data_IF_889391750070
#
_entry.id   IF_889391750070
#
_cell.length_a   1.000
_cell.length_b   1.000
_cell.length_c   1.000
_cell.angle_alpha   90.00
_cell.angle_beta   90.00
_cell.angle_gamma   90.00
#
_symmetry.space_group_name_H-M   'P 1'
#
loop_
_entity.id
_entity.type
_entity.pdbx_description
1 polymer ?
#
# COMPACT_ATOMS: atom_id res chain seq x y z
N UNK A 1 4.05 20.39 -15.72
CA UNK A 1 2.44 20.40 -14.97
C UNK A 1 2.70 19.04 -13.85
N UNK A 2 2.02 19.38 -12.76
CA UNK A 2 2.29 18.32 -11.57
C UNK A 2 0.65 17.70 -11.09
N UNK A 3 1.63 16.64 -10.66
CA UNK A 3 0.23 15.64 -10.69
C UNK A 3 0.48 14.73 -9.16
N UNK A 4 -0.13 14.69 -8.32
CA UNK A 4 -0.13 13.66 -6.87
C UNK A 4 -1.07 12.68 -7.40
N UNK A 5 -0.38 11.45 -6.68
CA UNK A 5 -1.15 10.09 -6.84
C UNK A 5 -0.67 9.84 -5.02
N UNK A 6 -2.38 10.13 -4.64
CA UNK A 6 -2.34 10.05 -3.15
C UNK A 6 -3.14 8.41 -2.56
N UNK A 7 -2.41 7.94 -1.78
CA UNK A 7 -2.83 6.66 -1.81
C UNK A 7 -4.19 6.66 -0.21
N UNK A 8 -4.87 6.55 -0.94
CA UNK A 8 -6.38 7.07 -0.82
C UNK A 8 -7.39 8.04 -0.52
N UNK A 9 -8.58 7.74 -0.16
CA UNK A 9 -9.19 9.13 0.28
C UNK A 9 -9.26 9.96 1.32
N UNK A 10 -9.00 9.06 2.44
CA UNK A 10 -8.65 10.13 3.47
C UNK A 10 -7.55 10.73 3.54
N UNK A 11 -6.53 10.69 3.00
CA UNK A 11 -5.16 11.55 2.07
C UNK A 11 -5.66 12.38 1.39
N UNK A 12 -6.58 12.11 0.58
CA UNK A 12 -7.12 13.17 -0.13
C UNK A 12 -8.06 14.17 0.11
N UNK A 13 -8.78 13.80 1.13
CA UNK A 13 -9.35 14.77 1.77
C UNK A 13 -8.89 16.01 2.79
N UNK A 14 -7.23 15.38 3.42
CA UNK A 14 -6.65 16.16 4.12
C UNK A 14 -5.93 17.12 2.93
N UNK A 15 -5.37 16.73 2.16
CA UNK A 15 -4.77 17.66 0.81
C UNK A 15 -5.50 18.72 0.16
N UNK A 16 -7.06 18.21 0.59
CA UNK A 16 -7.62 19.46 -0.51
C UNK A 16 -7.83 20.44 0.34
N UNK A 17 -7.53 20.52 1.84
CA UNK A 17 -7.35 21.72 2.44
C UNK A 17 -5.61 22.44 2.54
N UNK A 18 -4.61 21.69 1.48
CA UNK A 18 -3.62 22.44 1.74
C UNK A 18 -3.66 23.51 0.35
N UNK A 19 -2.57 23.70 0.33
CA UNK A 19 -2.17 25.04 -0.92
C UNK A 19 -1.63 24.77 -2.11
N UNK A 20 -0.62 23.46 -2.08
CA UNK A 20 0.01 22.52 -3.08
C UNK A 20 -0.87 22.50 -4.52
N UNK A 21 -0.34 22.82 -5.24
CA UNK A 21 -0.55 23.57 -6.64
C UNK A 21 -0.36 21.96 -7.58
N UNK A 22 -1.87 21.76 -7.98
CA UNK A 22 -1.61 20.00 -9.06
C UNK A 22 -3.23 19.93 -9.23
N UNK A 23 -3.17 18.66 -10.15
CA UNK A 23 -3.77 17.52 -10.50
C UNK A 23 -3.62 16.68 -9.19
N UNK A 24 -5.25 15.51 -8.71
CA UNK A 24 -4.91 14.78 -7.57
C UNK A 24 -5.45 13.23 -8.51
N UNK A 25 -4.85 12.54 -8.51
CA UNK A 25 -5.30 11.28 -9.17
C UNK A 25 -5.07 10.15 -7.46
N UNK A 26 -6.29 9.20 -7.26
CA UNK A 26 -6.26 8.84 -5.92
C UNK A 26 -6.63 6.92 -6.32
N UNK A 27 -4.85 6.61 -5.71
CA UNK A 27 -4.88 5.28 -5.76
C UNK A 27 -5.50 4.43 -4.53
N UNK A 28 -7.00 3.67 -5.07
CA UNK A 28 -7.91 3.24 -4.45
C UNK A 28 -7.67 1.71 -4.17
N UNK A 29 -6.48 1.27 -4.78
CA UNK A 29 -5.98 -0.29 -5.03
C UNK A 29 -6.06 -0.47 -3.35
N UNK A 30 -5.96 -2.18 -3.31
CA UNK A 30 -5.64 -2.85 -1.93
C UNK A 30 -5.13 -4.20 -2.33
N UNK A 31 -3.52 -3.96 -2.64
CA UNK A 31 -3.13 -4.97 -3.48
C UNK A 31 -1.95 -5.91 -2.56
N UNK A 32 -2.24 -5.21 -1.54
CA UNK A 32 -1.78 -6.27 -0.10
C UNK A 32 -2.88 -7.57 -0.42
N UNK A 33 -3.94 -8.06 -0.85
CA UNK A 33 -4.67 -9.35 -1.04
C UNK A 33 -5.10 -9.43 -2.29
N UNK A 34 -5.27 -10.51 -2.48
CA UNK A 34 -5.85 -11.24 -3.69
C UNK A 34 -4.31 -10.64 -4.57
N UNK A 35 -5.31 -11.87 -5.86
CA UNK A 35 -3.97 -12.27 -6.90
C UNK A 35 -3.84 -10.53 -7.51
N UNK A 36 -2.75 -10.73 -8.04
CA UNK A 36 -1.67 -9.52 -8.31
C UNK A 36 -1.04 -9.79 -9.87
N UNK A 37 -1.10 -11.10 -9.91
CA UNK A 37 -0.33 -11.65 -11.54
C UNK A 37 -1.55 -11.52 -12.81
N UNK A 38 -1.01 -10.93 -13.37
CA UNK A 38 -2.22 -10.88 -15.05
C UNK A 38 -1.23 -11.02 -15.63
N UNK A 39 -1.94 -11.04 -17.53
CA UNK A 39 -1.35 -11.76 -19.04
C UNK A 39 -1.12 -10.06 -18.91
N UNK A 40 -1.79 -8.85 -18.85
CA UNK A 40 -1.74 -7.74 -19.49
C UNK A 40 -2.68 -7.00 -18.50
N UNK A 41 -2.92 -5.31 -19.01
CA UNK A 41 -3.46 -4.31 -17.69
C UNK A 41 -5.02 -4.58 -17.85
N UNK A 42 -5.82 -5.42 -18.90
CA UNK A 42 -7.37 -5.09 -18.55
C UNK A 42 -7.52 -6.67 -18.05
N UNK A 43 -6.76 -7.31 -18.23
CA UNK A 43 -7.01 -9.14 -17.49
C UNK A 43 -6.74 -8.75 -15.89
N UNK A 44 -5.52 -7.67 -15.71
CA UNK A 44 -5.39 -7.54 -14.38
C UNK A 44 -6.86 -6.69 -13.43
N UNK A 45 -7.14 -5.63 -14.26
CA UNK A 45 -8.32 -4.79 -13.76
C UNK A 45 -9.42 -6.19 -13.44
N UNK A 46 -9.67 -7.02 -14.76
CA UNK A 46 -10.58 -7.93 -14.49
C UNK A 46 -10.69 -8.97 -13.01
N UNK A 47 -9.41 -9.64 -13.30
CA UNK A 47 -9.36 -10.50 -12.39
C UNK A 47 -9.54 -9.38 -10.67
N UNK A 48 -8.96 -8.58 -10.68
CA UNK A 48 -8.95 -7.10 -9.25
C UNK A 48 -10.29 -6.93 -9.02
N UNK A 49 -11.25 -6.72 -10.08
CA UNK A 49 -12.58 -6.78 -10.04
C UNK A 49 -13.14 -7.64 -9.64
N UNK A 50 -13.24 -8.64 -9.66
CA UNK A 50 -13.60 -9.97 -9.02
C UNK A 50 -13.15 -10.31 -7.72
N UNK A 51 -12.10 -10.21 -7.58
CA UNK A 51 -11.52 -10.29 -6.51
C UNK A 51 -12.03 -9.29 -5.34
N UNK A 52 -12.06 -7.89 -5.56
CA UNK A 52 -12.92 -6.64 -4.99
C UNK A 52 -14.59 -7.12 -4.64
N UNK A 53 -15.07 -7.63 -5.67
CA UNK A 53 -16.03 -7.94 -5.33
C UNK A 53 -16.71 -9.29 -4.60
N UNK A 54 -15.97 -10.27 -4.79
CA UNK A 54 -16.14 -11.41 -3.66
C UNK A 54 -15.74 -11.00 -2.18
N UNK A 55 -14.45 -11.01 -1.92
CA UNK A 55 -14.15 -10.57 -0.83
C UNK A 55 -14.18 -9.07 -0.16
N UNK A 56 -14.36 -8.09 -0.68
CA UNK A 56 -15.09 -6.69 -0.46
C UNK A 56 -16.92 -5.97 0.36
N UNK A 57 -17.31 -7.30 -0.93
CA UNK A 57 -18.59 -6.89 -1.38
C UNK A 57 -19.28 -5.99 -2.23
N UNK A 58 -17.80 -5.31 -2.80
CA UNK A 58 -18.19 -3.98 -3.34
C UNK A 58 -18.03 -4.41 -4.90
N UNK A 59 -19.60 -4.06 -5.64
CA UNK A 59 -19.82 -4.48 -7.40
C UNK A 59 -19.06 -4.13 -8.31
N UNK A 60 -18.67 -4.90 -9.12
CA UNK A 60 -17.41 -4.78 -9.93
C UNK A 60 -17.61 -3.25 -10.77
N UNK A 61 -18.71 -3.19 -11.58
CA UNK A 61 -18.73 -1.53 -12.13
C UNK A 61 -18.46 -0.30 -11.37
N UNK A 62 -18.83 -0.26 -10.15
CA UNK A 62 -18.10 0.38 -8.78
C UNK A 62 -16.70 0.70 -9.13
N UNK A 63 -16.00 -0.66 -8.97
CA UNK A 63 -14.36 -0.58 -8.98
C UNK A 63 -14.17 -0.10 -10.09
N UNK A 64 -14.68 -0.22 -11.31
CA UNK A 64 -14.46 0.27 -12.75
C UNK A 64 -14.43 1.68 -12.77
N UNK A 65 -15.29 2.36 -11.97
CA UNK A 65 -15.41 3.91 -11.92
C UNK A 65 -14.77 4.56 -11.14
N UNK A 66 -14.44 3.71 -9.73
CA UNK A 66 -13.41 4.09 -8.68
C UNK A 66 -12.09 3.96 -9.06
N UNK A 67 -11.74 2.73 -9.17
CA UNK A 67 -10.36 2.71 -9.33
C UNK A 67 -9.66 2.46 -10.91
N UNK A 68 -10.02 2.09 -11.69
CA UNK A 68 -9.63 1.67 -13.16
C UNK A 68 -9.76 3.00 -13.86
N UNK A 69 -11.09 3.59 -13.94
CA UNK A 69 -11.18 5.07 -14.49
C UNK A 69 -10.17 6.12 -13.86
N UNK A 70 -10.23 6.22 -12.69
CA UNK A 70 -9.29 7.31 -11.94
C UNK A 70 -7.78 6.92 -12.26
N UNK A 71 -6.99 5.49 -12.34
CA UNK A 71 -5.99 5.24 -12.88
C UNK A 71 -5.41 5.40 -14.35
N UNK A 72 -6.76 5.33 -14.79
CA UNK A 72 -6.41 5.09 -16.53
C UNK A 72 -5.81 6.88 -16.75
N UNK A 73 -6.11 7.84 -16.10
CA UNK A 73 -5.33 9.20 -16.39
C UNK A 73 -3.98 9.38 -16.02
N UNK A 74 -3.53 7.65 -15.80
CA UNK A 74 -2.16 7.90 -16.09
C UNK A 74 -1.71 7.68 -17.30
N UNK A 75 -2.21 6.90 -18.10
CA UNK A 75 -2.15 6.75 -19.32
C UNK A 75 -2.04 7.87 -20.39
N UNK A 76 -2.63 9.05 -19.89
CA UNK A 76 -2.64 10.29 -20.75
C UNK A 76 -1.81 11.82 -19.76
N UNK A 77 -0.78 11.00 -19.05
CA UNK A 77 -0.02 12.11 -18.25
C UNK A 77 0.86 12.64 -19.77
N UNK A 78 1.09 14.04 -19.95
CA UNK A 78 1.71 14.97 -20.11
C UNK A 78 3.15 14.27 -20.19
N UNK A 79 4.23 13.97 -21.37
CA UNK A 79 5.62 13.32 -21.43
C UNK A 79 6.56 14.24 -20.31
N UNK A 80 6.58 15.32 -19.69
CA UNK A 80 7.44 15.53 -19.08
C UNK A 80 6.95 15.93 -17.96
N UNK A 81 5.58 15.29 -17.67
CA UNK A 81 4.81 15.43 -16.28
C UNK A 81 5.71 15.46 -14.69
N UNK A 82 5.49 16.41 -14.17
CA UNK A 82 5.81 15.78 -12.35
C UNK A 82 4.56 15.03 -11.74
N UNK A 83 5.27 14.05 -11.35
CA UNK A 83 4.65 12.60 -10.14
C UNK A 83 5.03 12.86 -9.32
N UNK A 84 3.99 13.04 -8.15
CA UNK A 84 4.23 13.58 -6.73
C UNK A 84 3.62 11.93 -6.38
N UNK A 85 4.12 11.16 -5.62
CA UNK A 85 4.06 9.50 -5.17
C UNK A 85 3.60 9.73 -3.08
N UNK A 86 2.25 10.18 -2.92
CA UNK A 86 2.02 10.39 -1.88
C UNK A 86 1.87 8.89 -1.16
N UNK A 87 2.87 7.81 -0.60
CA UNK A 87 2.65 7.00 0.13
C UNK A 87 3.17 6.36 1.43
N UNK A 88 2.57 6.01 2.33
CA UNK A 88 3.56 5.60 3.70
C UNK A 88 4.37 4.24 3.68
N UNK A 89 5.23 4.10 4.85
CA UNK A 89 6.00 3.04 4.77
C UNK A 89 5.36 1.68 4.78
N UNK A 90 4.36 1.72 5.45
CA UNK A 90 3.80 0.36 5.73
C UNK A 90 3.53 -0.38 4.84
N UNK A 91 3.35 -2.41 4.82
CA UNK A 91 3.22 -2.88 3.75
C UNK A 91 1.84 -2.97 2.25
N UNK A 92 1.02 -2.30 3.30
CA UNK A 92 -0.28 -2.21 2.50
C UNK A 92 0.42 -1.19 1.43
N UNK A 93 0.59 0.34 2.00
CA UNK A 93 1.41 1.36 0.96
C UNK A 93 2.60 1.23 -0.25
N UNK A 94 3.17 0.39 0.39
CA UNK A 94 4.44 0.08 -0.14
C UNK A 94 4.18 -1.11 -1.52
N UNK A 95 3.14 -1.90 -1.20
CA UNK A 95 2.57 -2.68 -2.58
C UNK A 95 1.86 -2.05 -3.70
N UNK A 96 0.99 -0.91 -3.21
CA UNK A 96 0.69 0.25 -4.09
C UNK A 96 1.50 0.77 -4.49
N UNK A 97 2.05 1.49 -3.84
CA UNK A 97 3.59 2.04 -4.54
C UNK A 97 4.06 1.21 -6.05
N UNK A 98 4.81 0.21 -5.06
CA UNK A 98 5.32 -0.66 -6.46
C UNK A 98 4.54 -0.99 -7.86
N UNK A 99 3.70 -1.12 -7.84
CA UNK A 99 2.36 -1.13 -8.94
C UNK A 99 2.27 0.30 -9.69
N UNK A 100 2.32 1.30 -8.68
CA UNK A 100 2.29 2.96 -9.47
C UNK A 100 3.47 2.95 -9.90
N UNK A 101 4.57 2.67 -9.35
CA UNK A 101 5.75 2.88 -10.43
C UNK A 101 5.48 1.99 -11.83
N UNK A 102 5.21 0.67 -11.80
CA UNK A 102 4.74 -0.20 -12.81
C UNK A 102 4.06 0.51 -13.91
N UNK A 103 3.00 1.31 -13.25
CA UNK A 103 1.97 1.94 -14.35
C UNK A 103 2.81 3.04 -15.04
N UNK A 104 3.08 3.43 -14.21
CA UNK A 104 4.05 5.17 -14.76
C UNK A 104 4.89 4.95 -15.64
N UNK A 105 6.19 4.24 -15.25
CA UNK A 105 6.85 3.86 -16.39
C UNK A 105 6.75 2.83 -17.39
N UNK A 106 5.70 2.54 -17.39
CA UNK A 106 4.89 1.69 -18.67
C UNK A 106 3.85 2.95 -19.73
N UNK A 107 3.42 3.82 -18.86
CA UNK A 107 3.33 5.03 -19.48
C UNK A 107 4.02 6.23 -19.96
N UNK A 108 5.23 6.29 -19.75
CA UNK A 108 6.09 7.49 -19.96
C UNK A 108 7.30 7.12 -19.31
N UNK A 109 8.55 7.02 -20.20
CA UNK A 109 9.73 6.92 -18.96
C UNK A 109 9.99 7.98 -19.17
N UNK A 110 9.96 9.22 -19.65
CA UNK A 110 10.39 10.73 -19.15
C UNK A 110 9.46 11.54 -17.79
N UNK A 111 8.65 10.96 -17.22
CA UNK A 111 7.92 11.20 -16.26
C UNK A 111 9.23 11.85 -15.23
N UNK A 112 9.24 12.85 -14.24
CA UNK A 112 9.99 13.06 -13.24
C UNK A 112 8.90 12.52 -12.36
N UNK A 113 9.51 11.63 -11.43
CA UNK A 113 8.31 10.95 -9.94
C UNK A 113 9.54 11.40 -9.07
N UNK A 114 8.54 11.46 -7.94
CA UNK A 114 9.09 12.01 -6.83
C UNK A 114 8.20 11.64 -5.70
N UNK A 115 9.41 10.54 -4.62
CA UNK A 115 8.76 10.16 -3.32
C UNK A 115 8.21 11.67 -2.27
N UNK A 116 6.87 11.60 -1.77
CA UNK A 116 6.79 12.10 -0.78
C UNK A 116 6.69 11.44 0.60
N UNK A 117 7.36 11.80 1.70
CA UNK A 117 7.44 11.19 3.03
C UNK A 117 6.20 11.75 3.70
N UNK A 118 5.54 10.97 4.99
CA UNK A 118 4.97 11.11 5.82
C UNK A 118 6.23 12.34 6.61
N UNK A 119 5.62 13.65 7.39
CA UNK A 119 6.37 14.03 7.82
C UNK A 119 6.25 13.55 9.62
N UNK A 120 7.35 12.16 10.03
CA UNK A 120 6.83 11.52 11.47
C UNK A 120 7.89 11.61 12.04
N UNK A 121 7.44 11.90 13.27
CA UNK A 121 8.29 11.68 14.90
C UNK A 121 9.30 10.32 14.19
N UNK A 122 10.17 9.96 14.77
CA UNK A 122 11.13 8.48 15.07
C UNK A 122 10.78 7.80 15.66
N UNK A 123 9.35 7.90 16.41
CA UNK A 123 8.99 7.08 17.50
C UNK A 123 7.35 6.84 16.70
N UNK A 124 7.05 7.31 15.51
CA UNK A 124 5.80 6.77 15.23
C UNK A 124 5.60 6.69 13.91
N UNK A 125 6.48 6.13 13.07
CA UNK A 125 6.87 6.11 11.54
C UNK A 125 5.47 5.19 10.79
N UNK A 126 5.25 4.55 11.13
CA UNK A 126 3.81 3.28 10.98
C UNK A 126 2.52 4.33 10.69
N UNK A 127 2.77 5.57 11.27
CA UNK A 127 1.22 6.24 11.31
C UNK A 127 0.89 7.14 9.89
N UNK A 128 2.04 7.18 9.12
CA UNK A 128 2.01 7.64 8.04
C UNK A 128 1.52 8.81 7.91
N UNK A 129 0.66 9.27 7.15
CA UNK A 129 -0.10 10.60 6.96
C UNK A 129 -1.43 10.56 7.53
N UNK A 130 -1.81 9.44 8.26
CA UNK A 130 -3.15 9.60 9.14
C UNK A 130 -3.43 10.91 10.35
N UNK A 131 -2.08 11.43 10.63
CA UNK A 131 -2.35 12.43 11.81
C UNK A 131 -1.68 13.69 10.59
N UNK A 132 -1.65 13.76 9.50
CA UNK A 132 -0.88 14.97 8.71
C UNK A 132 -2.38 16.32 8.71
N UNK A 133 -1.90 17.35 9.23
CA UNK A 133 -2.86 18.83 8.63
C UNK A 133 -2.44 19.17 6.74
N UNK A 134 -2.30 19.98 6.60
CA UNK A 134 -2.43 21.05 5.49
C UNK A 134 -1.01 20.94 5.79
N UNK A 135 -0.48 22.17 7.04
CA UNK A 135 0.93 22.34 7.02
C UNK A 135 1.82 21.69 6.56
N UNK A 136 1.88 20.00 7.33
CA UNK A 136 2.43 19.08 7.03
C UNK A 136 2.71 18.48 6.07
N UNK A 137 1.47 18.61 5.17
CA UNK A 137 1.29 17.61 3.98
C UNK A 137 2.64 19.18 3.09
N UNK A 138 2.23 20.34 2.98
CA UNK A 138 2.92 21.20 2.60
C UNK A 138 4.66 21.82 2.87
N UNK A 139 4.97 20.46 3.75
CA UNK A 139 6.34 20.67 4.58
C UNK A 139 6.87 19.30 3.73
N UNK A 140 6.63 18.17 3.80
CA UNK A 140 6.41 16.77 3.03
C UNK A 140 6.84 17.07 1.83
N UNK A 141 5.87 17.69 0.92
CA UNK A 141 5.71 17.91 -0.59
C UNK A 141 6.68 18.87 -0.86
N UNK A 142 7.53 20.04 0.16
CA UNK A 142 8.87 20.53 0.14
C UNK A 142 10.32 19.89 0.01
N UNK A 143 10.02 18.63 0.75
CA UNK A 143 11.45 17.72 1.10
C UNK A 143 11.09 16.40 0.33
N UNK A 144 10.08 16.30 -1.15
CA UNK A 144 9.92 14.87 -1.57
C UNK A 144 11.37 15.12 -2.22
N UNK A 145 11.73 13.52 -2.66
CA UNK A 145 12.81 12.75 -2.70
C UNK A 145 12.38 12.78 -4.56
N UNK A 146 12.84 12.93 -5.40
CA UNK A 146 13.38 12.37 -6.77
C UNK A 146 13.75 10.79 -6.45
N UNK A 147 13.15 10.19 -7.42
CA UNK A 147 13.43 8.83 -8.13
C UNK A 147 14.33 8.96 -9.18
N UNK A 148 15.05 8.21 -8.52
CA UNK A 148 16.44 8.29 -9.97
C UNK A 148 16.28 6.26 -10.85
N UNK A 149 17.35 6.31 -11.84
CA UNK A 149 16.71 5.24 -12.85
C UNK A 149 16.71 4.16 -11.80
N UNK A 150 17.79 3.81 -10.87
CA UNK A 150 17.94 2.66 -10.16
C UNK A 150 17.01 2.74 -8.95
N UNK A 151 16.13 3.87 -8.72
CA UNK A 151 15.38 3.48 -7.65
C UNK A 151 13.61 3.24 -8.31
N UNK A 152 14.15 3.72 -9.53
CA UNK A 152 12.57 3.02 -10.55
C UNK A 152 12.99 1.32 -11.36
N UNK A 153 14.25 1.37 -11.60
CA UNK A 153 14.55 0.17 -11.66
C UNK A 153 14.54 -1.22 -10.64
N UNK A 154 14.13 -0.57 -9.02
CA UNK A 154 14.01 -1.27 -8.09
C UNK A 154 12.67 -1.80 -7.78
N UNK A 155 11.99 -0.41 -8.62
CA UNK A 155 10.44 -0.78 -7.81
C UNK A 155 9.74 -1.76 -8.49
N UNK A 156 10.41 -1.63 -9.68
CA UNK A 156 9.62 -2.33 -10.75
C UNK A 156 9.73 -3.88 -10.80
N UNK A 157 11.17 -4.06 -10.03
CA UNK A 157 11.80 -5.83 -9.88
C UNK A 157 11.00 -5.83 -8.39
N UNK A 158 10.71 -4.88 -7.38
CA UNK A 158 9.68 -5.65 -6.19
C UNK A 158 8.53 -5.86 -6.95
N UNK A 159 7.60 -4.56 -7.45
CA UNK A 159 6.26 -5.01 -8.20
C UNK A 159 6.10 -6.57 -8.76
N UNK A 160 7.18 -6.76 -9.70
CA UNK A 160 7.67 -8.47 -10.30
C UNK A 160 7.49 -9.19 -9.51
N UNK A 161 8.51 -9.56 -8.27
CA UNK A 161 8.53 -10.28 -7.30
C UNK A 161 7.63 -10.31 -6.34
N UNK A 162 6.89 -9.51 -6.21
CA UNK A 162 5.30 -8.70 -5.29
C UNK A 162 4.35 -9.97 -6.06
N UNK A 163 3.86 -9.62 -7.63
CA UNK A 163 2.99 -9.88 -7.99
C UNK A 163 3.04 -11.23 -8.13
N UNK A 164 4.53 -12.13 -8.64
CA UNK A 164 4.59 -13.34 -8.93
C UNK A 164 4.78 -14.69 -7.18
N UNK A 165 5.01 -13.50 -6.23
CA UNK A 165 5.16 -14.32 -5.17
C UNK A 165 6.53 -15.05 -4.91
N UNK A 166 7.45 -14.42 -5.64
CA UNK A 166 8.75 -14.46 -5.27
C UNK A 166 9.59 -14.12 -4.30
N UNK A 167 8.97 -14.40 -2.67
CA UNK A 167 9.42 -13.97 -1.54
C UNK A 167 10.87 -14.08 -1.46
N UNK A 168 11.86 -14.52 -2.10
CA UNK A 168 13.22 -14.67 -2.21
C UNK A 168 14.17 -13.98 -3.08
N UNK A 169 13.59 -13.69 -4.21
CA UNK A 169 13.87 -12.51 -4.86
C UNK A 169 13.24 -10.58 -4.14
N UNK A 170 11.73 -10.69 -3.31
CA UNK A 170 12.02 -9.79 -2.85
C UNK A 170 12.51 -9.48 -1.51
N UNK A 171 13.36 -10.80 -0.77
CA UNK A 171 13.82 -10.58 0.07
C UNK A 171 15.76 -10.46 -0.37
N UNK A 172 16.00 -10.60 -1.71
CA UNK A 172 16.96 -9.85 -2.28
C UNK A 172 17.52 -8.44 -2.74
N UNK A 173 15.92 -7.73 -3.43
CA UNK A 173 15.80 -6.80 -3.64
C UNK A 173 15.62 -5.87 -2.15
N UNK A 174 15.07 -6.56 -1.38
CA UNK A 174 15.07 -4.82 0.23
C UNK A 174 16.23 -4.66 0.50
N UNK A 175 17.44 -5.49 0.17
CA UNK A 175 18.67 -4.60 0.80
C UNK A 175 19.35 -3.87 -0.12
N UNK A 176 18.70 -3.87 -1.16
CA UNK A 176 19.27 -2.60 -2.41
C UNK A 176 19.33 -1.10 -1.01
N UNK A 177 19.87 0.05 -1.40
CA UNK A 177 19.74 1.04 -0.85
C UNK A 177 19.58 1.92 -1.93
N UNK A 178 18.18 2.72 -1.69
CA UNK A 178 17.53 3.39 -2.11
C UNK A 178 17.01 4.46 -1.11
N UNK A 179 17.17 6.05 -1.25
CA UNK A 179 16.41 7.34 -0.28
C UNK A 179 15.17 6.94 -0.74
N UNK A 180 14.70 6.36 -1.91
CA UNK A 180 12.86 6.26 -2.29
C UNK A 180 12.41 5.13 -1.14
N UNK A 181 12.87 3.97 -0.65
CA UNK A 181 12.56 3.31 0.11
C UNK A 181 13.27 3.06 1.32
N UNK A 182 12.95 3.77 2.29
CA UNK A 182 13.55 3.81 3.67
C UNK A 182 13.17 2.61 4.56
N UNK A 183 12.43 1.91 4.56
CA UNK A 183 12.18 0.64 5.40
C UNK A 183 12.03 -0.63 4.50
N UNK A 184 12.47 -0.83 3.30
CA UNK A 184 12.17 -1.81 2.91
C UNK A 184 12.62 -3.22 3.20
N UNK A 185 13.22 -3.49 3.98
CA UNK A 185 13.90 -4.79 5.11
C UNK A 185 12.79 -5.13 5.59
N UNK A 186 12.52 -3.97 6.31
CA UNK A 186 11.39 -4.41 7.35
C UNK A 186 9.87 -5.20 6.67
N UNK A 187 9.60 -3.97 5.53
CA UNK A 187 8.15 -4.07 4.93
C UNK A 187 8.41 -5.52 4.45
N UNK A 188 9.19 -6.01 3.63
CA UNK A 188 9.45 -7.37 3.03
C UNK A 188 9.39 -8.80 3.89
N UNK A 189 10.45 -8.25 5.31
CA UNK A 189 10.13 -9.49 6.18
C UNK A 189 8.68 -9.29 6.53
N UNK A 190 8.03 -8.53 7.06
CA UNK A 190 6.63 -8.70 7.56
C UNK A 190 5.73 -8.85 6.22
N UNK A 191 5.90 -8.97 4.92
CA UNK A 191 5.18 -9.78 4.05
C UNK A 191 5.50 -11.16 3.77
N UNK A 192 7.25 -11.72 4.47
CA UNK A 192 6.96 -12.60 4.54
C UNK A 192 6.42 -13.91 5.31
N UNK A 193 6.82 -12.78 6.74
CA UNK A 193 5.85 -13.66 7.97
C UNK A 193 4.52 -13.86 7.90
N UNK A 194 3.90 -13.53 6.72
CA UNK A 194 2.19 -13.30 6.60
C UNK A 194 1.76 -14.90 6.25
N UNK A 195 3.17 -15.61 5.63
CA UNK A 195 2.76 -16.81 5.23
C UNK A 195 3.98 -17.83 6.08
N UNK A 196 3.06 -18.82 6.62
CA UNK A 196 3.45 -19.68 7.54
C UNK A 196 3.65 -21.06 6.77
N UNK A 197 4.44 -22.52 7.18
CA UNK A 197 4.65 -23.31 6.38
C UNK A 197 2.95 -24.04 7.22
N UNK A 198 2.69 -25.26 6.62
CA UNK A 198 1.67 -26.46 6.48
C UNK A 198 0.40 -25.56 7.35
N UNK A 199 -0.17 -24.61 6.57
CA UNK A 199 -1.88 -24.02 7.28
C UNK A 199 -1.48 -23.43 8.49
N UNK A 200 -0.43 -23.25 8.90
CA UNK A 200 -0.45 -22.63 10.73
C UNK A 200 -0.70 -21.03 10.43
N UNK A 201 -0.77 -20.28 11.60
CA UNK A 201 -0.86 -18.77 11.47
C UNK A 201 -0.11 -18.32 10.94
N UNK A 202 0.17 -17.25 10.12
CA UNK A 202 1.33 -16.40 9.24
C UNK A 202 1.22 -15.30 11.46
N UNK A 203 2.29 -14.46 10.91
CA UNK A 203 2.19 -13.75 12.15
C UNK A 203 1.21 -12.69 12.34
N UNK A 204 0.79 -12.01 11.19
CA UNK A 204 -0.41 -11.20 11.62
C UNK A 204 -1.45 -12.26 12.41
N UNK A 205 -1.82 -13.36 11.87
CA UNK A 205 -2.85 -13.63 12.62
C UNK A 205 -2.32 -14.53 14.01
N UNK A 206 -1.66 -14.97 14.24
CA UNK A 206 -0.70 -15.09 15.78
C UNK A 206 -1.15 -13.90 16.75
N UNK A 207 -0.49 -13.03 16.36
CA UNK A 207 -0.49 -11.77 16.86
C UNK A 207 -2.38 -11.32 17.31
N UNK A 208 -2.91 -11.49 16.50
CA UNK A 208 -4.34 -11.57 16.72
C UNK A 208 -4.79 -12.53 17.70
N UNK A 209 -4.41 -13.82 17.61
CA UNK A 209 -4.22 -14.85 19.48
C UNK A 209 -4.03 -14.21 19.97
N UNK A 210 -2.80 -13.45 19.95
CA UNK A 210 -2.28 -13.01 21.63
C UNK A 210 -2.68 -11.92 22.18
N UNK A 211 -3.48 -11.17 21.32
CA UNK A 211 -4.06 -9.74 21.67
C UNK A 211 -5.93 -10.50 22.54
N UNK A 212 -6.23 -11.52 21.76
CA UNK A 212 -7.27 -12.24 22.14
C UNK A 212 -6.83 -12.67 23.45
N UNK A 213 -5.82 -13.27 23.95
CA UNK A 213 -5.48 -13.57 25.43
C UNK A 213 -5.26 -12.73 26.29
N UNK A 214 -5.31 -11.24 26.31
CA UNK A 214 -4.96 -10.07 26.97
C UNK A 214 -6.80 -9.89 27.11
N UNK A 215 -7.86 -10.30 26.64
CA UNK A 215 -9.29 -10.11 26.66
C UNK A 215 -9.83 -8.78 26.33
N UNK A 216 -9.63 -8.99 25.39
CA UNK A 216 -10.01 -7.85 24.44
C UNK A 216 -11.81 -8.26 24.27
N UNK A 217 -12.57 -7.07 24.58
CA UNK A 217 -14.21 -7.37 24.83
C UNK A 217 -14.85 -7.39 23.41
N UNK A 218 -14.35 -6.55 22.32
CA UNK A 218 -14.37 -6.11 21.03
C UNK A 218 -13.50 -6.18 20.17
N UNK A 219 -13.69 -6.58 18.54
CA UNK A 219 -13.20 -6.05 17.95
C UNK A 219 -12.14 -4.70 17.54
N UNK A 220 -12.92 -3.53 18.09
CA UNK A 220 -12.16 -2.19 18.06
C UNK A 220 -11.21 -2.22 18.72
N UNK A 221 -10.88 -2.86 20.43
CA UNK A 221 -10.07 -2.78 20.90
C UNK A 221 -9.14 -3.97 20.33
N UNK A 222 -9.50 -4.94 19.49
CA UNK A 222 -8.07 -5.72 19.22
C UNK A 222 -7.79 -5.40 17.83
N UNK A 223 -8.66 -4.14 16.72
CA UNK A 223 -8.20 -3.70 16.12
C UNK A 223 -6.71 -2.23 16.46
N UNK A 224 -7.21 -1.89 17.48
CA UNK A 224 -6.45 -0.78 17.79
C UNK A 224 -5.20 -1.52 18.98
N UNK A 225 -5.31 -2.31 18.81
CA UNK A 225 -4.11 -3.00 19.93
C UNK A 225 -3.38 -3.65 18.73
N UNK A 226 -3.61 -4.49 17.58
CA UNK A 226 -3.24 -4.50 16.21
C UNK A 226 -2.56 -3.71 15.91
N UNK A 227 -2.92 -2.52 15.35
CA UNK A 227 -2.23 -1.29 14.92
C UNK A 227 -0.90 -0.85 15.60
N UNK A 228 -1.31 -0.87 16.82
CA UNK A 228 0.20 -0.84 17.63
C UNK A 228 1.13 -1.27 17.88
N UNK A 229 0.54 -2.36 17.64
CA UNK A 229 1.83 -4.03 17.82
C UNK A 229 2.88 -4.66 16.61
N UNK A 230 1.67 -3.63 15.12
CA UNK A 230 2.00 -4.15 14.06
C UNK A 230 1.49 -3.33 12.57
N UNK A 231 1.62 -2.39 13.21
CA UNK A 231 1.20 -0.94 11.93
C UNK A 231 2.25 -1.20 10.31
N UNK A 232 3.37 -1.91 10.77
CA UNK A 232 4.06 -2.46 9.85
C UNK A 232 3.11 -2.86 8.49
N UNK A 233 1.89 -3.50 8.63
CA UNK A 233 1.55 -4.24 7.73
C UNK A 233 0.35 -3.29 7.46
N UNK A 234 -0.15 -2.16 8.05
CA UNK A 234 -0.78 -0.80 7.14
C UNK A 234 -2.64 -1.44 7.08
N UNK A 235 -2.88 -2.56 7.89
CA UNK A 235 -3.82 -3.28 7.33
C UNK A 235 -4.95 -2.10 8.35
N UNK A 236 -6.23 -2.03 7.12
CA UNK A 236 -7.23 -1.12 7.94
C UNK A 236 -8.12 -2.53 8.34
N UNK A 237 -9.36 -2.24 8.66
CA UNK A 237 -10.27 -2.83 9.77
C UNK A 237 -10.67 -4.36 8.95
N UNK A 238 -10.87 -3.90 7.57
CA UNK A 238 -11.37 -5.37 6.84
C UNK A 238 -10.54 -6.27 6.96
N UNK A 239 -9.62 -6.87 6.97
CA UNK A 239 -8.14 -7.02 6.50
C UNK A 239 -7.92 -7.54 7.94
N UNK A 240 -7.92 -6.67 9.25
CA UNK A 240 -7.87 -7.73 10.58
C UNK A 240 -9.11 -8.47 10.93
N UNK A 241 -10.43 -7.73 10.50
CA UNK A 241 -11.37 -8.45 10.58
C UNK A 241 -11.68 -9.84 10.07
N UNK A 242 -10.95 -10.13 8.83
CA UNK A 242 -10.84 -11.43 8.19
C UNK A 242 -9.88 -12.38 9.23
N UNK A 243 -8.96 -11.84 9.56
CA UNK A 243 -8.16 -12.72 10.31
C UNK A 243 -8.86 -12.82 11.77
N UNK A 244 -9.57 -11.53 12.26
CA UNK A 244 -9.75 -12.08 13.33
C UNK A 244 -10.80 -13.74 13.28
N UNK A 245 -11.60 -13.29 12.68
CA UNK A 245 -12.77 -14.31 12.14
C UNK A 245 -12.09 -15.20 12.44
N UNK A 246 -10.98 -15.66 11.18
CA UNK A 246 -10.31 -16.97 10.87
C UNK A 246 -9.87 -17.26 12.69
N UNK A 247 -9.23 -16.60 12.90
CA UNK A 247 -8.77 -17.06 14.60
C UNK A 247 -9.54 -17.52 15.57
N UNK A 248 -10.83 -17.20 15.53
CA UNK A 248 -11.81 -17.37 16.39
C UNK A 248 -12.07 -18.62 15.80
N UNK A 249 -12.42 -18.92 14.36
CA UNK A 249 -12.72 -20.40 14.18
C UNK A 249 -11.53 -21.81 14.43
N UNK A 250 -10.40 -20.92 14.64
CA UNK A 250 -9.91 -22.16 14.86
C UNK A 250 -9.32 -22.38 16.38
N UNK A 251 -9.87 -21.31 17.21
CA UNK A 251 -9.48 -21.36 18.83
C UNK A 251 -11.09 -22.48 18.98
N UNK A 252 -12.48 -22.23 18.72
CA UNK A 252 -13.51 -23.22 18.22
C UNK A 252 -13.30 -24.70 17.99
N UNK A 253 -12.18 -24.92 17.19
CA UNK A 253 -11.69 -26.44 17.00
C UNK A 253 -10.91 -27.19 17.77
N UNK A 254 -10.60 -26.32 19.24
CA UNK A 254 -9.22 -27.05 19.90
C UNK A 254 -10.54 -27.55 21.59
#
# INVERSE_FOLDING_TARGET
>A
MSFHILNGDSLAQTFAQSNIPGHRIICRECLIDGPAQAADLDNFWAIRANFIAQGYGEARETYYAKVVKELDQIQRLPEEAEINLWFEDDLFCQSNLWFMLALLVNASPQLKIYRVFPMEPAQDHWNGFGRADAASLEQAYAQRVQFHQTDLELGLALWEAFRSKDLTQLQTLSRQPSACFNRLPEVVQAHVDRFAPNGQLGRPERLIAEILKDNPEDFSAVFAAFGQRAGVYGFGDVQVKVMYERVLEMEELI
#
